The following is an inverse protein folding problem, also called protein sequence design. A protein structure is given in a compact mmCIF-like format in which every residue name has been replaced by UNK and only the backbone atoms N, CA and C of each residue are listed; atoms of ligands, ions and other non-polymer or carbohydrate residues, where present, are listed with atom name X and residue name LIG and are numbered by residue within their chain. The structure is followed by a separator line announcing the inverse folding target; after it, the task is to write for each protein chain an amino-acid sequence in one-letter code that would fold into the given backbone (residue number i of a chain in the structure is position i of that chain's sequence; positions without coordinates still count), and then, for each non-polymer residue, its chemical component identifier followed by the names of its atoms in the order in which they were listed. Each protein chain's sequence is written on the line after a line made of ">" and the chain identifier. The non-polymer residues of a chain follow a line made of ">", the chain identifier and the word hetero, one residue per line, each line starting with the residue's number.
data_IF_951897516765
#
_entry.id   IF_951897516765
#
_cell.length_a   1.000
_cell.length_b   1.000
_cell.length_c   1.000
_cell.angle_alpha   90.00
_cell.angle_beta   90.00
_cell.angle_gamma   90.00
#
_symmetry.space_group_name_H-M   'P 1'
#
loop_
_entity.id
_entity.type
_entity.pdbx_description
1 polymer ?
#
# COMPACT_ATOMS: atom_id res chain seq x y z
N UNK A 1 -15.52 -20.90 4.08
CA UNK A 1 -15.32 -20.33 3.24
C UNK A 1 -15.12 -18.87 4.64
N UNK A 2 -13.80 -18.56 4.97
CA UNK A 2 -13.57 -17.17 5.99
C UNK A 2 -13.83 -16.36 5.21
N UNK A 3 -15.25 -15.36 5.13
CA UNK A 3 -15.77 -14.31 4.67
C UNK A 3 -14.78 -13.19 5.30
N UNK A 4 -13.19 -12.87 4.46
CA UNK A 4 -12.16 -11.96 5.03
C UNK A 4 -12.46 -10.91 5.69
N UNK A 5 -13.02 -10.42 6.71
CA UNK A 5 -13.22 -9.29 6.89
C UNK A 5 -11.55 -8.87 7.55
N UNK A 6 -11.39 -7.77 7.22
CA UNK A 6 -10.12 -7.20 8.26
C UNK A 6 -10.82 -5.62 9.02
N UNK A 7 -10.62 -6.43 10.33
CA UNK A 7 -10.52 -5.48 11.19
C UNK A 7 -8.95 -4.22 11.84
N UNK A 8 -9.32 -3.42 11.74
CA UNK A 8 -9.16 -2.20 11.98
C UNK A 8 -9.06 -1.37 13.05
N UNK A 9 -8.06 -1.42 13.94
CA UNK A 9 -8.42 -0.68 15.21
C UNK A 9 -8.09 0.64 14.66
N UNK A 10 -8.74 1.77 15.29
CA UNK A 10 -7.90 3.44 14.42
C UNK A 10 -7.85 3.86 16.38
N UNK A 11 -6.69 4.75 16.48
CA UNK A 11 -7.01 5.70 17.37
C UNK A 11 -7.89 6.52 17.56
N UNK A 12 -8.16 7.43 18.04
CA UNK A 12 -9.53 8.47 18.05
C UNK A 12 -9.64 9.68 17.12
N UNK A 13 -8.34 10.08 17.27
CA UNK A 13 -8.07 11.07 16.62
C UNK A 13 -8.06 10.66 15.11
N UNK A 14 -7.35 9.72 14.51
CA UNK A 14 -7.51 9.36 13.10
C UNK A 14 -8.68 8.56 12.80
N UNK A 15 -9.34 8.34 13.59
CA UNK A 15 -11.11 8.08 13.40
C UNK A 15 -11.63 9.42 12.91
N UNK A 16 -11.38 10.14 13.96
CA UNK A 16 -12.16 11.82 13.76
C UNK A 16 -11.58 12.23 11.96
N UNK A 17 -10.19 12.41 11.69
CA UNK A 17 -10.04 13.11 10.93
C UNK A 17 -10.68 12.06 9.44
N UNK A 18 -10.93 10.97 9.65
CA UNK A 18 -11.35 10.04 8.75
C UNK A 18 -12.94 10.42 8.19
N UNK A 19 -13.31 10.84 9.64
CA UNK A 19 -15.23 11.12 9.25
C UNK A 19 -15.19 12.18 9.20
N UNK A 20 -14.06 13.33 9.27
CA UNK A 20 -14.28 14.24 8.69
C UNK A 20 -14.22 14.25 7.74
N UNK A 21 -12.99 13.51 6.75
CA UNK A 21 -12.95 13.68 5.20
C UNK A 21 -13.48 13.14 4.72
N UNK A 22 -14.50 11.88 5.06
CA UNK A 22 -15.46 11.13 4.84
C UNK A 22 -16.80 12.04 4.38
N UNK A 23 -17.11 12.69 5.49
CA UNK A 23 -18.20 13.53 5.45
C UNK A 23 -17.74 15.05 4.26
N UNK A 24 -16.53 15.76 4.45
CA UNK A 24 -15.83 16.35 3.07
C UNK A 24 -16.52 15.89 1.66
N UNK A 25 -16.08 14.42 1.91
CA UNK A 25 -16.12 13.83 0.36
C UNK A 25 -17.90 13.10 0.22
N UNK A 26 -18.29 13.25 1.27
CA UNK A 26 -20.10 13.10 0.91
C UNK A 26 -20.23 11.66 0.53
N UNK A 27 -19.12 10.62 1.09
CA UNK A 27 -19.23 9.19 1.40
C UNK A 27 -19.45 8.55 3.26
N UNK A 28 -19.87 7.70 3.15
CA UNK A 28 -19.64 6.95 4.08
C UNK A 28 -18.21 7.04 4.48
N UNK A 29 -17.95 6.61 6.28
CA UNK A 29 -16.70 6.89 6.72
C UNK A 29 -16.19 4.91 6.11
N UNK A 30 -16.86 4.15 6.30
CA UNK A 30 -16.26 2.82 5.88
C UNK A 30 -15.67 2.97 3.98
N UNK A 31 -16.74 3.55 3.48
CA UNK A 31 -16.26 3.95 1.99
C UNK A 31 -15.32 4.59 1.55
N UNK A 32 -15.10 5.63 2.19
CA UNK A 32 -13.85 6.57 2.62
C UNK A 32 -12.53 5.76 2.96
N UNK A 33 -12.53 4.86 4.19
CA UNK A 33 -11.61 4.01 4.68
C UNK A 33 -10.67 3.04 3.33
N UNK A 34 -12.28 2.55 2.93
CA UNK A 34 -11.95 1.42 1.60
C UNK A 34 -11.27 2.20 0.96
N UNK A 35 -11.48 3.13 0.06
CA UNK A 35 -10.86 3.37 -0.97
C UNK A 35 -9.77 3.97 -0.71
N UNK A 36 -9.05 4.53 0.20
CA UNK A 36 -7.87 5.27 0.71
C UNK A 36 -6.91 3.68 0.88
N UNK A 37 -7.34 2.71 1.58
CA UNK A 37 -6.60 1.58 1.57
C UNK A 37 -6.35 0.75 0.37
N UNK A 38 -7.53 1.14 -0.64
CA UNK A 38 -7.26 0.65 -1.93
C UNK A 38 -5.91 0.88 -2.95
N UNK A 39 -6.38 2.19 -2.50
CA UNK A 39 -4.94 3.17 -2.99
C UNK A 39 -3.36 3.43 -2.31
N UNK A 40 -3.47 3.12 -1.15
CA UNK A 40 -2.52 2.47 -0.66
C UNK A 40 -1.84 0.99 -0.56
N UNK A 41 -2.42 0.15 -0.97
CA UNK A 41 -2.32 -1.60 -1.19
C UNK A 41 -2.12 -1.35 -3.07
N UNK A 42 -2.54 -0.58 -4.02
CA UNK A 42 -2.59 -0.41 -5.23
C UNK A 42 -0.85 0.30 -5.72
N UNK A 43 -0.32 0.90 -4.54
CA UNK A 43 1.01 1.66 -4.81
C UNK A 43 2.17 0.25 -4.50
N UNK A 44 1.68 -0.72 -4.26
CA UNK A 44 2.38 -2.23 -4.32
C UNK A 44 2.37 -3.03 -5.37
N UNK A 45 1.73 -2.06 -6.79
CA UNK A 45 1.62 -3.00 -7.81
C UNK A 45 2.50 -3.37 -7.88
N UNK A 46 2.65 -4.57 -8.54
CA UNK A 46 3.61 -5.53 -9.08
C UNK A 46 4.71 -4.21 -9.65
N UNK A 47 6.01 -4.87 -9.27
CA UNK A 47 6.94 -4.08 -10.08
C UNK A 47 7.46 -4.66 -11.04
N UNK A 48 7.01 -4.42 -12.29
CA UNK A 48 7.50 -5.21 -13.46
C UNK A 48 8.70 -5.88 -13.53
N UNK A 49 8.08 -7.44 -13.02
CA UNK A 49 8.86 -8.36 -13.19
C UNK A 49 10.95 -7.53 -13.81
N UNK A 50 10.19 -7.64 -15.04
CA UNK A 50 11.36 -6.61 -15.99
C UNK A 50 12.53 -5.89 -15.19
N UNK A 51 12.00 -4.77 -14.52
CA UNK A 51 12.50 -3.60 -13.64
C UNK A 51 13.20 -4.57 -12.47
N UNK A 52 13.00 -4.94 -12.01
CA UNK A 52 12.97 -5.74 -10.30
C UNK A 52 14.26 -6.86 -10.76
N UNK A 53 14.09 -7.73 -11.85
CA UNK A 53 15.25 -8.12 -12.29
C UNK A 53 16.84 -7.46 -12.98
N UNK A 54 16.45 -6.67 -13.78
CA UNK A 54 17.56 -5.72 -14.40
C UNK A 54 18.24 -4.92 -12.82
N UNK A 55 17.61 -4.26 -11.85
CA UNK A 55 17.66 -3.73 -10.93
C UNK A 55 18.79 -4.70 -9.85
N UNK A 56 18.03 -6.13 -10.03
CA UNK A 56 18.83 -7.25 -9.35
C UNK A 56 20.47 -7.70 -9.84
N UNK A 57 20.21 -7.85 -11.14
CA UNK A 57 21.47 -8.02 -12.06
C UNK A 57 22.39 -7.41 -11.58
N UNK A 58 22.51 -5.87 -12.10
CA UNK A 58 23.49 -4.92 -11.89
C UNK A 58 23.96 -4.92 -10.44
N UNK A 59 23.33 -4.89 -9.27
CA UNK A 59 23.68 -5.48 -8.11
C UNK A 59 24.90 -6.65 -7.74
N UNK A 60 24.29 -7.68 -8.51
CA UNK A 60 25.03 -8.59 -8.48
C UNK A 60 26.00 -8.48 -9.40
N UNK A 61 26.27 -7.87 -10.79
CA UNK A 61 27.05 -8.03 -11.60
C UNK A 61 28.37 -6.67 -10.56
N UNK A 62 27.97 -5.81 -10.35
CA UNK A 62 28.82 -5.02 -9.31
C UNK A 62 29.31 -5.23 -7.82
N UNK A 63 28.54 -6.68 -7.79
CA UNK A 63 28.95 -7.24 -6.33
C UNK A 63 30.51 -8.06 -6.62
N UNK A 64 29.86 -8.69 -7.56
CA UNK A 64 30.98 -9.82 -8.73
C UNK A 64 32.55 -8.46 -8.70
N UNK A 65 32.34 -7.55 -9.50
CA UNK A 65 33.09 -6.86 -10.13
C UNK A 65 33.90 -6.17 -8.97
N UNK A 66 33.32 -6.51 -8.14
CA UNK A 66 34.23 -5.50 -6.72
C UNK A 66 35.00 -7.13 -6.04
N UNK A 67 34.57 -7.70 -6.30
CA UNK A 67 35.54 -9.41 -6.04
C UNK A 67 36.62 -9.39 -6.77
N UNK A 68 36.84 -9.34 -8.02
CA UNK A 68 38.16 -9.18 -8.85
C UNK A 68 38.94 -8.51 -8.59
#
# INVERSE_FOLDING_TARGET
>A
MADGALILQLDPETARRLEEAAREAGVSPEAYAADRLSESLSLDGPLPLEDALSEFRGHVEAKLAARG
#
